data_IF_183039198256
#
_entry.id   IF_183039198256
#
_cell.length_a   1.000
_cell.length_b   1.000
_cell.length_c   1.000
_cell.angle_alpha   90.00
_cell.angle_beta   90.00
_cell.angle_gamma   90.00
#
_symmetry.space_group_name_H-M   'P 1'
#
loop_
_entity.id
_entity.type
_entity.pdbx_description
1 polymer ?
#
# COMPACT_ATOMS: atom_id res chain seq x y z
N UNK A 1 -21.18 11.08 9.93
CA UNK A 1 -19.85 11.14 8.98
C UNK A 1 -20.19 9.33 8.08
N UNK A 2 -19.83 9.41 6.77
CA UNK A 2 -20.01 8.69 5.75
C UNK A 2 -18.33 8.04 5.68
N UNK A 3 -18.15 7.34 6.26
CA UNK A 3 -16.96 6.73 6.22
C UNK A 3 -16.55 6.58 4.71
N UNK A 4 -16.11 7.05 4.21
CA UNK A 4 -15.45 5.91 2.70
C UNK A 4 -14.63 4.79 3.09
N UNK A 5 -15.38 3.81 2.47
CA UNK A 5 -14.74 2.27 2.84
C UNK A 5 -14.56 2.08 1.38
N UNK A 6 -13.78 0.95 1.28
CA UNK A 6 -13.81 -0.21 0.12
C UNK A 6 -14.38 -1.29 0.58
N UNK A 7 -15.13 -2.29 -0.13
CA UNK A 7 -15.95 -3.30 0.34
C UNK A 7 -15.29 -4.36 -0.13
N UNK A 8 -14.52 -5.41 -0.02
CA UNK A 8 -13.99 -6.77 -0.76
C UNK A 8 -15.45 -7.63 -0.64
N UNK A 9 -16.46 -8.02 -1.21
CA UNK A 9 -17.32 -9.33 -0.87
C UNK A 9 -17.08 -10.23 -2.10
N UNK A 10 -16.86 -11.56 -0.87
CA UNK A 10 -16.54 -12.98 -1.67
C UNK A 10 -16.10 -13.27 -2.73
N UNK A 11 -14.43 -12.18 -2.88
CA UNK A 11 -13.28 -12.40 -3.91
C UNK A 11 -12.56 -13.64 -3.52
N UNK A 12 -12.92 -14.09 -4.99
CA UNK A 12 -11.90 -15.26 -5.18
C UNK A 12 -11.24 -15.26 -6.68
N UNK A 13 -10.06 -16.10 -6.68
CA UNK A 13 -9.25 -15.43 -8.05
C UNK A 13 -8.72 -16.91 -8.08
N UNK A 14 -7.83 -17.52 -9.29
CA UNK A 14 -7.69 -18.49 -9.60
C UNK A 14 -7.10 -18.69 -10.85
N UNK A 15 -5.96 -19.07 -10.88
CA UNK A 15 -4.65 -19.07 -11.87
C UNK A 15 -4.80 -20.73 -12.22
N UNK A 16 -4.54 -21.02 -13.40
CA UNK A 16 -5.38 -22.32 -14.19
C UNK A 16 -5.55 -23.71 -13.04
N UNK A 17 -6.36 -23.26 -12.63
CA UNK A 17 -7.32 -24.09 -11.60
C UNK A 17 -6.45 -24.09 -10.15
N UNK A 18 -5.53 -23.20 -9.66
CA UNK A 18 -5.32 -23.11 -8.67
C UNK A 18 -5.79 -22.34 -8.05
N UNK A 19 -6.55 -22.20 -6.51
CA UNK A 19 -6.85 -20.71 -5.45
C UNK A 19 -6.22 -20.33 -5.29
N UNK A 20 -5.64 -18.98 -5.72
CA UNK A 20 -4.75 -18.05 -5.60
C UNK A 20 -5.11 -17.26 -4.31
N UNK A 21 -6.88 -16.73 -4.12
CA UNK A 21 -7.67 -16.25 -3.10
C UNK A 21 -9.12 -17.07 -2.92
N UNK A 22 -9.73 -17.70 -1.89
CA UNK A 22 -10.61 -17.99 -1.40
C UNK A 22 -11.77 -17.49 -0.59
N UNK A 23 -12.77 -16.76 -1.41
CA UNK A 23 -14.00 -16.58 -0.56
C UNK A 23 -13.55 -15.17 0.36
N UNK A 24 -12.56 -14.39 -0.04
CA UNK A 24 -11.76 -13.10 0.77
C UNK A 24 -13.44 -11.95 0.73
N UNK A 25 -13.66 -11.97 2.41
CA UNK A 25 -14.36 -10.64 2.10
C UNK A 25 -13.89 -9.73 3.58
N UNK A 26 -13.59 -8.64 3.29
CA UNK A 26 -13.25 -7.55 4.34
C UNK A 26 -13.84 -6.31 4.10
N UNK A 27 -13.40 -5.20 4.81
CA UNK A 27 -13.06 -3.56 4.75
C UNK A 27 -12.15 -2.86 4.90
N UNK A 28 -11.64 -1.83 3.75
CA UNK A 28 -10.51 -0.99 4.20
C UNK A 28 -11.48 -0.01 4.67
N UNK A 29 -11.08 0.92 5.78
CA UNK A 29 -11.87 2.03 5.80
C UNK A 29 -10.62 3.27 5.91
N UNK A 30 -11.51 4.42 5.50
CA UNK A 30 -10.49 5.59 5.38
C UNK A 30 -10.05 6.25 6.97
N UNK A 31 -9.16 7.15 6.45
CA UNK A 31 -8.94 7.37 7.95
C UNK A 31 -8.02 6.83 9.01
N UNK A 32 -7.46 5.66 8.38
CA UNK A 32 -6.72 4.79 8.86
C UNK A 32 -5.40 3.85 8.13
N UNK A 33 -4.18 3.86 8.79
CA UNK A 33 -3.15 2.97 7.46
C UNK A 33 -3.48 1.76 8.18
N UNK A 34 -3.83 0.90 6.81
CA UNK A 34 -4.12 -0.36 7.19
C UNK A 34 -3.15 -1.81 6.00
N UNK A 35 -2.32 -2.10 6.87
CA UNK A 35 -1.34 -3.50 6.40
C UNK A 35 -1.79 -4.43 6.27
N UNK A 36 -1.87 -5.07 5.35
CA UNK A 36 -2.09 -6.15 4.58
C UNK A 36 -0.57 -7.58 4.76
N UNK A 37 -0.57 -8.49 5.66
CA UNK A 37 0.14 -9.00 6.28
C UNK A 37 -0.19 -10.67 5.74
N UNK A 38 0.81 -11.09 6.02
CA UNK A 38 0.57 -12.90 5.43
C UNK A 38 1.98 -13.53 5.05
N UNK A 39 2.02 -15.01 5.13
CA UNK A 39 3.02 -15.24 4.28
C UNK A 39 3.41 -15.03 3.22
N UNK A 40 4.53 -15.60 2.59
CA UNK A 40 4.95 -15.67 0.89
C UNK A 40 4.12 -16.59 0.24
N UNK A 41 3.43 -15.96 -0.73
CA UNK A 41 2.45 -16.84 -1.38
C UNK A 41 1.11 -17.03 -1.30
N UNK A 42 0.61 -15.80 0.24
CA UNK A 42 -0.28 -16.05 0.76
C UNK A 42 -1.60 -15.31 -0.41
N UNK A 43 -1.63 -14.71 -1.34
CA UNK A 43 -2.08 -13.60 -2.09
C UNK A 43 -2.59 -12.36 -2.03
N UNK A 44 -1.27 -12.07 -1.23
CA UNK A 44 -1.66 -10.13 -0.90
C UNK A 44 -1.64 -9.55 -2.08
N UNK A 45 -0.43 -9.74 -3.24
CA UNK A 45 -0.27 -8.93 -4.27
C UNK A 45 -1.77 -9.49 -5.23
N UNK A 46 -1.88 -10.54 -5.37
CA UNK A 46 -3.08 -11.03 -6.01
C UNK A 46 -4.42 -10.27 -5.50
N UNK A 47 -4.69 -9.67 -4.19
CA UNK A 47 -5.49 -9.56 -3.83
C UNK A 47 -5.92 -7.84 -4.49
N UNK A 48 -4.99 -7.50 -4.09
CA UNK A 48 -4.73 -6.07 -4.64
C UNK A 48 -4.73 -6.12 -6.17
N UNK A 49 -4.01 -6.99 -6.78
CA UNK A 49 -4.72 -6.67 -8.39
C UNK A 49 -6.02 -7.10 -8.95
N UNK A 50 -6.28 -7.58 -7.90
CA UNK A 50 -8.09 -8.18 -8.06
C UNK A 50 -8.76 -7.34 -7.88
N UNK A 51 -8.66 -6.28 -6.61
CA UNK A 51 -9.15 -4.95 -6.20
C UNK A 51 -9.08 -4.08 -7.56
N UNK A 52 -8.10 -3.85 -8.03
CA UNK A 52 -7.87 -3.39 -9.21
C UNK A 52 -8.27 -3.45 -10.61
N UNK A 53 -9.09 -4.90 -10.56
CA UNK A 53 -9.53 -5.36 -11.47
C UNK A 53 -8.46 -5.34 -12.82
N UNK A 54 -6.84 -5.63 -12.16
CA UNK A 54 -5.80 -5.84 -13.21
C UNK A 54 -5.44 -7.19 -13.78
N UNK A 55 -5.92 -8.16 -12.74
CA UNK A 55 -6.56 -9.77 -13.18
C UNK A 55 -7.82 -9.85 -12.78
N UNK A 56 -8.76 -10.99 -13.82
CA UNK A 56 -9.76 -11.50 -13.32
C UNK A 56 -10.24 -12.16 -12.26
N UNK A 57 -11.40 -11.77 -11.11
CA UNK A 57 -11.70 -12.25 -10.36
C UNK A 57 -13.01 -13.56 -10.69
N UNK A 58 -12.75 -14.94 -10.08
CA UNK A 58 -13.88 -15.92 -10.54
C UNK A 58 -14.99 -15.67 -9.87
N UNK A 59 -14.96 -15.14 -9.04
CA UNK A 59 -16.57 -14.98 -8.34
C UNK A 59 -15.76 -13.30 -7.19
N UNK A 60 -17.05 -12.87 -7.01
CA UNK A 60 -17.19 -11.59 -5.92
C UNK A 60 -16.79 -10.17 -6.60
N UNK A 61 -16.78 -9.58 -6.15
CA UNK A 61 -16.67 -7.97 -6.42
C UNK A 61 -16.18 -7.11 -5.47
N UNK A 62 -15.83 -5.89 -5.95
CA UNK A 62 -14.87 -5.09 -4.66
C UNK A 62 -15.87 -3.67 -5.01
N UNK A 63 -16.00 -3.17 -3.93
CA UNK A 63 -17.20 -1.67 -4.21
C UNK A 63 -16.23 -0.56 -3.54
N UNK A 64 -16.25 0.31 -4.53
CA UNK A 64 -15.97 1.84 -3.13
C UNK A 64 -17.14 2.91 -3.60
N UNK A 65 -17.31 2.82 -2.44
CA UNK A 65 -18.90 4.11 -2.19
C UNK A 65 -20.28 3.07 -2.88
N UNK A 66 -20.80 3.31 -4.02
CA UNK A 66 -21.88 2.41 -4.20
C UNK A 66 -21.49 2.19 -5.72
N UNK A 67 -19.97 1.75 -5.63
CA UNK A 67 -19.91 1.90 -7.24
C UNK A 67 -18.63 0.68 -7.55
N UNK A 68 -18.20 -0.39 -8.18
CA UNK A 68 -17.35 -0.63 -8.55
C UNK A 68 -16.14 -0.07 -8.37
N UNK A 69 -15.58 -0.63 -7.60
CA UNK A 69 -13.86 0.32 -7.41
C UNK A 69 -12.47 -0.01 -8.93
N UNK A 70 -13.01 -0.95 -9.76
CA UNK A 70 -12.20 -0.68 -11.50
C UNK A 70 -12.90 0.38 -12.07
N UNK A 71 -14.02 0.64 -11.67
CA UNK A 71 -15.02 1.72 -12.57
C UNK A 71 -14.26 3.36 -12.17
N UNK A 72 -13.26 3.69 -10.81
CA UNK A 72 -13.12 4.23 -10.10
C UNK A 72 -11.53 4.58 -9.83
N UNK A 73 -10.63 4.23 -11.00
CA UNK A 73 -9.55 3.50 -10.79
C UNK A 73 -8.92 5.23 -11.00
N UNK A 74 -9.34 6.27 -11.08
CA UNK A 74 -8.97 7.74 -11.37
C UNK A 74 -8.63 8.39 -9.87
N UNK A 75 -9.41 7.51 -8.87
CA UNK A 75 -9.03 8.17 -7.28
C UNK A 75 -7.96 7.02 -6.99
N UNK A 76 -7.77 5.72 -7.51
CA UNK A 76 -6.48 5.20 -6.78
C UNK A 76 -5.36 5.50 -7.07
N UNK A 77 -4.60 5.65 -6.23
CA UNK A 77 -3.06 5.97 -6.76
C UNK A 77 -2.32 4.64 -6.08
N UNK A 78 -1.76 3.79 -7.08
CA UNK A 78 -1.20 2.45 -6.50
C UNK A 78 0.65 2.49 -7.01
N UNK A 79 1.50 2.07 -6.19
CA UNK A 79 2.67 1.55 -6.18
C UNK A 79 2.40 0.52 -5.77
N UNK A 80 3.25 -0.54 -7.34
CA UNK A 80 3.24 -1.86 -7.66
C UNK A 80 4.88 -2.59 -6.78
N UNK A 81 4.98 -3.22 -6.62
CA UNK A 81 6.31 -3.88 -5.65
C UNK A 81 7.36 -3.83 -6.85
N UNK A 82 8.93 -3.31 -6.24
CA UNK A 82 9.40 -2.81 -7.15
C UNK A 82 10.34 -3.79 -8.23
N UNK A 83 9.97 -5.13 -8.24
CA UNK A 83 10.58 -6.23 -8.51
C UNK A 83 9.98 -6.10 -10.22
N UNK A 84 8.25 -5.17 -10.03
CA UNK A 84 7.89 -5.35 -11.33
C UNK A 84 8.01 -4.01 -12.02
N UNK A 85 8.93 -3.24 -11.84
CA UNK A 85 9.22 -1.72 -12.55
C UNK A 85 10.38 -2.00 -13.32
N UNK A 86 10.50 -1.82 -14.56
CA UNK A 86 11.71 -1.46 -15.69
C UNK A 86 12.43 -0.40 -15.19
N UNK A 87 13.51 -0.37 -14.41
CA UNK A 87 14.29 0.04 -14.18
C UNK A 87 15.53 0.89 -14.80
N UNK A 88 15.84 0.04 -15.87
CA UNK A 88 16.69 0.97 -16.91
C UNK A 88 15.76 1.78 -17.87
N UNK A 89 14.73 1.78 -18.27
CA UNK A 89 13.81 2.93 -18.96
C UNK A 89 14.28 4.52 -18.53
N UNK A 90 14.80 5.10 -19.82
CA UNK A 90 15.45 6.20 -19.55
C UNK A 90 14.67 7.20 -19.35
N UNK A 91 13.97 7.28 -18.40
CA UNK A 91 13.30 8.57 -17.78
C UNK A 91 13.91 9.36 -16.35
N UNK A 92 13.69 10.28 -16.37
CA UNK A 92 13.91 11.11 -14.98
C UNK A 92 13.09 11.18 -14.07
N UNK A 93 13.69 11.34 -12.87
CA UNK A 93 12.83 11.56 -11.55
C UNK A 93 11.32 12.31 -11.59
N UNK A 94 12.17 13.42 -12.30
CA UNK A 94 10.91 14.77 -12.63
C UNK A 94 9.88 14.12 -13.52
N UNK A 95 10.08 13.05 -14.64
CA UNK A 95 9.22 12.67 -15.62
C UNK A 95 8.49 11.01 -15.09
N UNK A 96 8.56 10.40 -14.08
CA UNK A 96 8.19 9.57 -13.03
C UNK A 96 6.78 10.33 -12.30
N UNK A 97 7.56 11.70 -11.66
CA UNK A 97 6.72 12.14 -10.70
C UNK A 97 5.59 13.03 -11.69
N UNK A 98 5.78 13.64 -12.78
CA UNK A 98 4.63 13.98 -13.50
C UNK A 98 4.04 13.04 -14.16
N UNK A 99 4.44 11.44 -14.64
CA UNK A 99 2.89 10.70 -14.71
C UNK A 99 2.15 10.63 -14.09
N UNK A 100 2.44 10.89 -12.52
CA UNK A 100 1.15 11.21 -11.92
C UNK A 100 0.10 12.19 -12.32
N UNK A 101 0.65 13.00 -13.10
CA UNK A 101 -0.29 14.11 -13.59
C UNK A 101 -0.98 13.72 -15.33
N UNK A 102 -0.73 12.72 -15.87
CA UNK A 102 -1.25 12.09 -17.21
C UNK A 102 -2.67 12.24 -16.76
N UNK A 103 -3.30 11.83 -16.14
CA UNK A 103 -4.93 11.39 -16.35
C UNK A 103 -5.41 13.34 -16.50
N UNK A 104 -5.09 14.18 -15.42
CA UNK A 104 -5.52 15.25 -15.49
C UNK A 104 -5.35 16.40 -16.75
N UNK A 105 -4.07 15.92 -17.61
CA UNK A 105 -3.60 16.96 -18.46
C UNK A 105 -4.77 16.39 -19.77
N UNK A 106 -4.72 15.49 -19.88
CA UNK A 106 -4.87 14.34 -21.27
C UNK A 106 -4.15 14.68 -22.33
N UNK A 107 -4.46 13.44 -23.14
CA UNK A 107 -3.42 13.14 -24.21
C UNK A 107 -2.44 14.23 -25.18
N UNK A 108 -2.99 15.19 -25.49
CA UNK A 108 -2.43 16.15 -26.66
C UNK A 108 -2.31 17.46 -25.88
N UNK A 109 -1.86 17.38 -24.35
CA UNK A 109 -1.46 19.09 -23.85
C UNK A 109 -0.63 19.10 -23.26
N UNK A 110 -0.03 19.97 -22.62
CA UNK A 110 1.44 20.11 -22.29
C UNK A 110 0.85 20.61 -20.58
N UNK A 111 1.31 19.70 -19.83
CA UNK A 111 1.38 20.09 -17.64
C UNK A 111 1.57 21.45 -17.51
N UNK A 112 0.17 22.03 -17.11
CA UNK A 112 -0.33 23.35 -16.21
C UNK A 112 1.11 23.52 -15.13
N UNK A 113 1.16 24.42 -15.08
CA UNK A 113 1.60 25.17 -14.24
C UNK A 113 1.35 24.77 -12.70
N UNK A 114 0.01 24.05 -12.47
CA UNK A 114 -0.55 23.58 -11.56
C UNK A 114 -0.12 22.33 -11.28
N UNK A 115 0.00 21.34 -12.63
CA UNK A 115 0.57 20.06 -12.28
C UNK A 115 1.94 20.02 -12.10
N UNK A 116 2.98 20.84 -12.80
CA UNK A 116 4.15 21.19 -12.35
C UNK A 116 4.22 21.67 -10.86
N UNK A 117 3.43 22.51 -10.17
CA UNK A 117 3.66 22.87 -9.22
C UNK A 117 3.20 21.58 -8.24
N UNK A 118 2.57 20.75 -8.27
CA UNK A 118 2.40 19.55 -7.12
C UNK A 118 3.20 18.74 -7.48
N UNK A 119 3.73 18.29 -8.28
CA UNK A 119 5.21 17.86 -9.03
C UNK A 119 6.38 18.53 -8.12
N UNK A 120 6.38 18.96 -7.92
CA UNK A 120 7.79 19.87 -6.90
C UNK A 120 7.56 20.13 -5.95
N UNK A 121 5.85 20.34 -4.64
CA UNK A 121 5.00 19.46 -3.61
C UNK A 121 5.94 18.21 -3.41
N UNK A 122 5.54 17.46 -4.00
CA UNK A 122 5.64 15.68 -3.89
C UNK A 122 7.35 15.67 -3.66
N UNK A 123 7.77 16.07 -4.79
CA UNK A 123 9.49 16.12 -4.74
C UNK A 123 10.10 16.33 -3.30
N UNK A 124 9.25 17.64 -3.01
CA UNK A 124 9.87 18.46 -1.86
C UNK A 124 9.44 17.33 -0.63
N UNK A 125 8.97 17.42 -0.50
CA UNK A 125 7.95 16.35 1.05
C UNK A 125 8.62 14.85 0.75
N UNK A 126 9.24 14.07 -0.22
CA UNK A 126 10.09 12.66 -0.14
C UNK A 126 11.58 13.06 -0.12
N UNK A 127 11.82 14.59 -0.11
CA UNK A 127 13.58 15.17 0.29
C UNK A 127 14.25 14.72 -1.37
N UNK A 128 13.46 14.56 -2.66
CA UNK A 128 13.92 14.18 -3.44
C UNK A 128 13.86 14.99 -4.88
N UNK A 129 13.99 16.43 -4.53
CA UNK A 129 14.18 17.95 -5.33
C UNK A 129 15.06 17.62 -5.73
N UNK A 130 16.56 17.73 -5.28
CA UNK A 130 17.70 17.86 -5.73
C UNK A 130 18.16 16.96 -6.71
N UNK A 131 17.32 15.88 -7.30
CA UNK A 131 17.32 14.88 -7.78
C UNK A 131 16.43 14.83 -8.95
N UNK A 132 15.81 15.84 -9.27
CA UNK A 132 14.59 15.68 -10.28
C UNK A 132 14.89 15.60 -11.41
N UNK A 133 16.40 16.12 -12.12
CA UNK A 133 16.66 15.89 -13.44
C UNK A 133 17.58 14.37 -13.86
N UNK A 134 17.59 13.75 -12.37
CA UNK A 134 18.96 12.39 -12.27
C UNK A 134 17.91 11.30 -12.88
N UNK A 135 18.47 10.37 -13.83
CA UNK A 135 17.73 9.21 -14.58
C UNK A 135 17.51 8.46 -13.38
N UNK A 136 16.21 7.46 -13.24
CA UNK A 136 15.04 6.98 -12.07
C UNK A 136 16.69 5.66 -11.49
N UNK A 137 16.96 4.80 -12.95
CA UNK A 137 18.08 3.98 -12.68
C UNK A 137 19.42 3.97 -11.94
N UNK A 138 19.63 5.73 -11.84
CA UNK A 138 20.87 5.71 -11.21
C UNK A 138 20.61 5.86 -9.65
N UNK A 139 19.40 5.78 -8.90
CA UNK A 139 19.22 6.48 -8.02
C UNK A 139 19.38 4.79 -6.81
N UNK A 140 19.69 4.88 -5.35
CA UNK A 140 19.37 3.73 -4.42
C UNK A 140 17.70 3.34 -4.93
N UNK A 141 17.71 2.19 -4.10
CA UNK A 141 16.30 1.23 -4.25
C UNK A 141 15.59 2.24 -3.23
N UNK A 142 16.02 3.05 -1.94
CA UNK A 142 15.11 3.95 -1.32
C UNK A 142 14.79 5.16 -1.81
N UNK A 143 15.87 5.92 -2.84
CA UNK A 143 15.01 6.51 -3.33
C UNK A 143 14.18 6.43 -4.36
N UNK A 144 14.39 5.79 -5.81
CA UNK A 144 13.48 5.15 -5.63
C UNK A 144 11.92 4.88 -5.50
N UNK A 145 11.95 4.27 -4.28
CA UNK A 145 10.86 4.00 -3.71
C UNK A 145 10.37 5.47 -3.41
N UNK A 146 11.15 6.57 -2.54
CA UNK A 146 10.45 7.90 -2.40
C UNK A 146 9.88 8.54 -3.73
N UNK A 147 10.87 8.12 -4.90
CA UNK A 147 9.83 8.58 -6.07
C UNK A 147 8.73 8.01 -6.64
N UNK A 148 8.73 7.49 -6.60
CA UNK A 148 7.03 6.13 -6.41
C UNK A 148 5.87 6.39 -5.68
N UNK A 149 6.39 7.12 -4.73
CA UNK A 149 5.33 7.52 -3.42
C UNK A 149 5.26 9.41 -3.47
N UNK A 150 6.06 9.91 -4.14
CA UNK A 150 6.19 11.54 -4.78
C UNK A 150 5.46 11.57 -6.17
N UNK A 151 5.35 10.58 -6.98
CA UNK A 151 4.30 9.91 -7.90
C UNK A 151 2.76 9.90 -7.75
N UNK A 152 2.72 8.81 -6.60
CA UNK A 152 1.30 8.90 -6.08
C UNK A 152 0.41 10.07 -5.84
N UNK A 153 1.69 10.71 -5.02
CA UNK A 153 0.67 11.93 -4.14
C UNK A 153 0.57 12.98 -5.25
N UNK A 154 1.51 13.42 -6.34
CA UNK A 154 1.55 14.14 -7.46
C UNK A 154 0.24 13.45 -8.00
N UNK A 155 -0.21 12.37 -8.43
CA UNK A 155 -1.34 11.79 -8.94
C UNK A 155 -2.83 12.44 -8.21
N UNK A 156 -2.70 12.32 -6.93
CA UNK A 156 -3.49 12.62 -5.52
C UNK A 156 -4.59 11.79 -5.88
N UNK A 157 -5.51 11.52 -4.67
CA UNK A 157 -6.50 9.90 -4.79
C UNK A 157 -7.50 10.42 -3.40
N UNK A 158 -8.10 9.29 -3.53
CA UNK A 158 -8.94 8.61 -2.51
C UNK A 158 -8.56 7.93 -1.82
N UNK A 159 -7.42 6.65 -2.67
CA UNK A 159 -7.25 5.47 -2.32
C UNK A 159 -5.93 5.49 -2.65
N UNK A 160 -4.65 5.17 -1.33
CA UNK A 160 -3.23 4.87 -1.77
C UNK A 160 -3.32 3.25 -1.87
N UNK A 161 -2.37 2.45 -2.68
CA UNK A 161 -2.51 1.08 -2.16
C UNK A 161 -0.74 0.98 -2.76
N UNK A 162 -0.38 0.55 -1.68
CA UNK A 162 1.18 0.41 -1.53
C UNK A 162 1.71 -1.24 -2.04
N UNK A 163 2.86 -1.52 -2.92
CA UNK A 163 2.51 -3.40 -2.52
C UNK A 163 4.26 -3.91 -2.30
N UNK A 164 4.77 -4.02 -1.43
CA UNK A 164 5.96 -4.04 -0.47
C UNK A 164 6.89 -2.71 -0.48
N UNK A 165 6.14 -1.53 0.14
CA UNK A 165 7.18 -0.44 -0.46
C UNK A 165 8.66 -0.33 0.59
N UNK A 166 8.68 -1.40 1.21
CA UNK A 166 9.74 -1.18 2.13
C UNK A 166 10.89 -2.15 2.33
N UNK A 167 10.43 -2.55 1.22
CA UNK A 167 11.92 -3.89 0.86
C UNK A 167 12.82 -2.84 -0.27
N UNK A 168 13.88 -3.51 0.17
CA UNK A 168 15.47 -2.85 0.45
C UNK A 168 15.44 -1.14 0.35
N UNK A 169 14.61 -0.94 1.43
CA UNK A 169 14.84 0.68 1.79
C UNK A 169 15.57 0.73 3.20
N UNK A 170 16.16 1.76 3.79
CA UNK A 170 16.79 1.85 5.02
C UNK A 170 15.64 2.67 5.81
N UNK A 171 15.99 2.46 6.71
CA UNK A 171 14.98 2.68 7.98
C UNK A 171 14.59 4.11 8.27
N UNK A 172 15.56 5.08 7.46
CA UNK A 172 15.26 6.66 7.91
C UNK A 172 14.28 6.83 6.26
N UNK A 173 14.12 5.92 5.24
CA UNK A 173 13.21 5.99 4.10
C UNK A 173 12.27 5.42 4.39
N UNK A 174 12.10 4.30 5.81
CA UNK A 174 10.75 3.67 6.21
C UNK A 174 9.86 4.65 7.03
N UNK A 175 11.08 5.36 7.68
CA UNK A 175 9.93 6.17 8.80
C UNK A 175 9.41 7.55 7.53
N UNK A 176 10.21 7.86 6.55
CA UNK A 176 8.92 8.61 5.90
C UNK A 176 8.24 8.23 5.29
N UNK A 177 8.35 7.01 4.67
CA UNK A 177 7.52 6.68 4.27
C UNK A 177 5.93 6.50 5.03
N UNK A 178 6.08 5.69 6.35
CA UNK A 178 4.80 6.11 7.68
C UNK A 178 4.44 7.27 7.86
N UNK A 179 5.39 8.43 8.37
CA UNK A 179 5.37 9.70 8.09
C UNK A 179 3.62 10.12 7.18
N UNK A 180 4.30 10.18 5.91
CA UNK A 180 3.24 9.85 4.74
C UNK A 180 2.13 9.60 4.76
N UNK A 181 1.64 7.92 5.22
CA UNK A 181 1.06 7.19 5.29
C UNK A 181 -0.02 7.78 6.03
N UNK A 182 0.31 8.32 7.24
CA UNK A 182 -0.31 8.68 8.45
C UNK A 182 -1.01 9.74 8.07
N UNK A 183 -0.29 10.71 7.40
CA UNK A 183 -0.61 12.05 7.57
C UNK A 183 -1.82 11.87 6.03
N UNK A 184 -1.63 11.11 5.42
CA UNK A 184 -2.95 10.65 3.98
C UNK A 184 -3.90 10.14 5.04
N UNK A 185 -4.00 9.25 5.65
CA UNK A 185 -4.92 8.51 6.34
C UNK A 185 -5.83 10.18 7.53
N UNK A 186 -5.14 10.71 8.08
CA UNK A 186 -5.57 12.26 8.56
C UNK A 186 -6.05 12.55 8.14
N UNK A 187 -5.78 12.83 6.60
CA UNK A 187 -6.86 13.32 5.53
C UNK A 187 -7.99 12.73 5.08
N UNK A 188 -8.33 11.79 6.14
CA UNK A 188 -9.21 11.30 5.47
C UNK A 188 -9.25 9.96 4.24
N UNK A 189 -8.31 9.75 3.53
CA UNK A 189 -7.88 8.76 2.39
C UNK A 189 -7.92 7.55 3.01
N UNK A 190 -8.12 6.17 2.07
CA UNK A 190 -7.65 4.97 2.41
C UNK A 190 -6.19 4.47 2.22
N UNK A 191 -5.63 3.99 3.00
CA UNK A 191 -3.97 3.79 2.62
C UNK A 191 -4.08 1.88 3.22
N UNK A 192 -3.72 1.65 2.33
CA UNK A 192 -3.56 0.16 2.43
C UNK A 192 -2.54 -0.34 1.28
N UNK A 193 -1.37 -0.86 2.35
CA UNK A 193 -0.35 -0.98 2.45
C UNK A 193 -0.02 -3.18 2.65
N UNK A 194 0.64 -3.52 1.56
CA UNK A 194 1.06 -4.66 1.63
C UNK A 194 2.83 -4.67 2.48
N UNK A 195 2.97 -5.60 3.59
CA UNK A 195 4.00 -6.02 4.44
C UNK A 195 4.08 -7.14 4.51
N UNK A 196 5.66 -7.68 4.01
CA UNK A 196 5.53 -9.35 4.59
C UNK A 196 6.62 -9.44 5.51
N UNK A 197 7.11 -8.23 6.28
CA UNK A 197 7.54 -8.42 7.51
C UNK A 197 6.73 -8.15 8.94
N UNK A 198 7.11 -8.82 9.57
CA UNK A 198 5.90 -8.76 11.59
C UNK A 198 7.40 -8.10 12.10
N UNK A 199 7.95 -7.33 11.80
CA UNK A 199 9.18 -6.60 12.84
C UNK A 199 8.29 -5.62 13.09
N UNK A 200 9.39 -4.16 13.98
CA UNK A 200 8.27 -3.26 14.73
C UNK A 200 7.86 -2.54 13.75
N UNK A 201 8.16 -2.40 12.31
CA UNK A 201 7.05 -1.59 11.76
C UNK A 201 5.50 -1.91 11.63
N UNK A 202 4.94 -3.10 12.09
CA UNK A 202 3.96 -3.47 12.36
C UNK A 202 2.97 -2.45 13.34
N UNK A 203 3.42 -1.81 14.24
CA UNK A 203 3.27 -1.09 15.03
C UNK A 203 2.33 -0.11 14.66
N UNK A 204 3.20 1.01 13.74
CA UNK A 204 2.61 1.67 12.71
C UNK A 204 1.43 1.67 11.84
N UNK A 205 0.93 0.28 12.06
CA UNK A 205 -0.12 0.23 11.56
C UNK A 205 -1.40 0.61 12.60
N UNK A 206 -2.69 1.30 11.78
CA UNK A 206 -4.28 1.01 13.08
C UNK A 206 -5.09 -0.19 12.96
N UNK A 207 -5.18 -0.66 11.36
CA UNK A 207 -5.62 -2.28 10.92
C UNK A 207 -5.15 -2.92 10.40
N UNK A 208 -4.78 -3.99 10.43
CA UNK A 208 -4.69 -4.78 9.69
C UNK A 208 -5.76 -6.23 9.24
N UNK A 209 -5.12 -6.80 7.81
CA UNK A 209 -5.60 -7.75 7.12
C UNK A 209 -4.47 -9.05 7.20
N UNK A 210 -4.88 -10.09 8.05
CA UNK A 210 -4.62 -11.05 7.88
C UNK A 210 -4.33 -12.14 6.47
N UNK A 211 -3.92 -12.45 5.43
CA UNK A 211 -3.96 -13.89 4.69
C UNK A 211 -3.26 -14.57 4.88
N UNK A 212 -3.78 -15.59 4.16
CA UNK A 212 -3.37 -17.29 3.55
C UNK A 212 -3.94 -17.67 2.93
N UNK A 213 -4.33 -17.48 1.43
CA UNK A 213 -5.18 -17.61 0.49
C UNK A 213 -6.72 -17.32 1.15
N UNK A 214 -6.95 -17.23 2.37
CA UNK A 214 -8.28 -16.94 2.72
C UNK A 214 -7.49 -15.92 3.50
N UNK A 215 -9.26 -15.08 4.30
CA UNK A 215 -9.25 -14.48 5.39
C UNK A 215 -8.64 -14.96 6.56
N UNK A 216 -7.64 -14.58 7.36
CA UNK A 216 -7.51 -15.47 8.64
C UNK A 216 -8.15 -14.38 9.67
N UNK A 217 -8.11 -13.01 9.37
CA UNK A 217 -8.23 -12.08 10.34
C UNK A 217 -8.03 -10.56 9.94
N UNK A 218 -9.17 -9.75 10.00
CA UNK A 218 -8.68 -7.88 10.17
C UNK A 218 -9.44 -7.40 10.96
N UNK A 219 -9.01 -6.10 11.00
CA UNK A 219 -9.46 -5.54 11.87
C UNK A 219 -8.16 -4.51 12.97
N UNK A 220 -8.31 -4.18 14.25
CA UNK A 220 -7.48 -3.73 14.96
C UNK A 220 -6.19 -4.60 15.22
N UNK A 221 -5.13 -3.97 15.20
CA UNK A 221 -4.00 -4.82 15.18
C UNK A 221 -3.49 -5.56 16.13
N UNK A 222 -4.08 -5.48 17.37
CA UNK A 222 -3.84 -6.01 18.36
C UNK A 222 -5.26 -7.20 18.57
N UNK A 223 -6.15 -7.69 17.28
CA UNK A 223 -7.36 -8.30 17.51
C UNK A 223 -6.37 -9.60 16.66
N UNK A 224 -6.14 -8.89 15.59
CA UNK A 224 -5.40 -9.62 14.39
C UNK A 224 -4.19 -10.61 14.62
N UNK A 225 -2.97 -9.46 15.30
CA UNK A 225 -1.95 -10.26 15.86
C UNK A 225 -2.06 -11.31 16.65
N UNK A 226 -3.08 -11.88 17.61
CA UNK A 226 -3.40 -13.02 18.24
C UNK A 226 -2.78 -14.15 18.20
N UNK A 227 -1.95 -14.68 18.79
CA UNK A 227 -1.32 -16.18 18.53
C UNK A 227 -2.06 -17.10 17.59
N UNK A 228 -3.36 -17.47 18.24
CA UNK A 228 -3.98 -18.31 17.18
C UNK A 228 -3.83 -17.60 15.78
N UNK A 229 -4.53 -16.72 15.41
CA UNK A 229 -4.41 -16.26 14.09
C UNK A 229 -2.53 -16.38 13.55
N UNK A 230 -1.77 -16.30 14.03
CA UNK A 230 -0.53 -16.13 13.74
C UNK A 230 -0.51 -17.83 13.33
N UNK A 231 -0.66 -18.39 14.26
CA UNK A 231 -0.28 -20.14 13.85
C UNK A 231 -1.02 -20.41 12.83
N UNK A 232 -2.48 -20.14 12.69
CA UNK A 232 -3.03 -20.29 11.17
C UNK A 232 -2.45 -19.85 9.82
N UNK A 233 -2.48 -18.72 9.86
CA UNK A 233 -1.66 -17.60 9.11
C UNK A 233 -0.27 -18.46 8.26
N UNK A 234 0.34 -18.63 9.66
CA UNK A 234 2.14 -18.81 8.75
C UNK A 234 2.54 -20.40 9.35
N UNK A 235 1.20 -21.31 9.52
CA UNK A 235 1.53 -22.97 10.08
C UNK A 235 2.69 -23.44 11.12
N UNK A 236 2.70 -22.34 12.35
CA UNK A 236 3.69 -22.77 13.30
C UNK A 236 5.13 -22.65 12.61
N UNK A 237 5.20 -22.12 11.48
CA UNK A 237 7.29 -21.32 11.24
C UNK A 237 7.42 -19.97 11.83
N UNK A 238 6.67 -19.21 12.57
CA UNK A 238 6.96 -18.03 13.14
C UNK A 238 7.78 -18.28 14.32
N UNK A 239 8.99 -18.17 14.56
CA UNK A 239 9.15 -17.69 15.87
C UNK A 239 8.69 -16.08 16.27
N UNK A 240 7.89 -16.05 17.11
CA UNK A 240 7.23 -15.21 17.45
C UNK A 240 8.12 -14.42 18.66
N UNK A 241 8.94 -13.18 17.57
CA UNK A 241 9.19 -12.19 18.23
C UNK A 241 8.09 -11.77 19.94
N UNK A 242 8.18 -11.93 20.97
CA UNK A 242 7.86 -11.86 22.18
C UNK A 242 7.15 -10.48 22.38
N UNK A 243 6.14 -10.77 21.92
CA UNK A 243 4.96 -9.41 21.70
C UNK A 243 4.86 -9.04 23.48
N UNK A 244 4.35 -10.36 24.39
CA UNK A 244 4.80 -9.64 25.64
C UNK A 244 5.48 -8.79 26.38
N UNK A 245 6.96 -8.75 25.79
CA UNK A 245 7.64 -8.09 26.45
C UNK A 245 8.15 -6.68 26.01
N UNK A 246 6.91 -6.44 24.89
CA UNK A 246 6.72 -4.95 24.14
C UNK A 246 5.65 -4.66 24.61
N UNK A 247 4.86 -4.99 25.55
CA UNK A 247 3.44 -4.38 25.91
C UNK A 247 3.62 -4.12 26.86
N UNK A 248 4.45 -4.58 28.02
CA UNK A 248 5.09 -4.41 29.32
C UNK A 248 6.14 -3.16 29.44
N UNK A 249 6.75 -2.57 28.43
CA UNK A 249 8.08 -1.64 28.48
C UNK A 249 7.41 -0.14 28.69
N UNK A 250 5.83 -0.61 27.72
CA UNK A 250 5.09 0.88 27.75
C UNK A 250 4.50 1.27 29.07
N UNK A 251 4.24 0.00 30.03
CA UNK A 251 3.32 0.25 31.44
C UNK A 251 4.15 0.88 32.07
N UNK A 252 5.54 0.91 31.98
CA UNK A 252 6.70 1.11 32.95
C UNK A 252 7.06 2.85 32.41
N UNK A 253 6.60 3.20 31.61
CA UNK A 253 7.04 4.68 30.80
C UNK A 253 5.76 5.93 31.22
N UNK A 254 5.09 5.06 31.58
CA UNK A 254 3.78 6.72 32.24
C UNK A 254 3.25 5.74 33.49
N UNK A 255 4.14 5.89 34.66
CA UNK A 255 3.97 6.30 35.98
C UNK A 255 5.36 6.95 35.92
#
# INVERSE_FOLDING_TARGET
MNSHKIRVNHLSVEYRKVKALSDVSLEVLSGKVTGLIGPNGAGKSTLIKAMLGLIPSSLGEVIYGNQPLKQQLSKVAYVPQRSQIDWTYPVTVWDVVMMGRIRQTGWLRGFSANSKNKAKEALMRVGMSAYQHRPIGQLSGGQQQRVFLARSLCQGGEIFLFDEPFVGVDHRTEEILFEIFAELAQKGKIVLVVNHDLGESITNFDDLILLNRELIAYGDRHLVLQAENLERAYSGRVRFFNLEEYYDDRRTQYR
#
